data_IF_931770650667
#
_entry.id   IF_931770650667
#
_cell.length_a   1.000
_cell.length_b   1.000
_cell.length_c   1.000
_cell.angle_alpha   90.00
_cell.angle_beta   90.00
_cell.angle_gamma   90.00
#
_symmetry.space_group_name_H-M   'P 1'
#
loop_
_entity.id
_entity.type
_entity.pdbx_description
1 polymer ?
#
# COMPACT_ATOMS: atom_id res chain seq x y z
N UNK A 1 14.10 10.54 -5.97
CA UNK A 1 12.81 9.70 -6.91
C UNK A 1 12.11 8.73 -5.74
N UNK A 2 10.96 9.12 -5.36
CA UNK A 2 9.99 8.51 -4.16
C UNK A 2 9.09 7.10 -5.20
N UNK A 3 8.50 6.41 -4.78
CA UNK A 3 7.82 5.23 -5.43
C UNK A 3 6.28 5.46 -4.43
N UNK A 4 5.40 5.28 -5.06
CA UNK A 4 4.26 5.51 -4.32
C UNK A 4 3.51 4.30 -5.15
N UNK A 5 2.70 3.70 -4.08
CA UNK A 5 1.76 2.51 -4.25
C UNK A 5 -0.14 3.06 -4.11
N UNK A 6 -0.39 2.45 -4.99
CA UNK A 6 -1.88 2.48 -4.80
C UNK A 6 -2.13 1.24 -4.70
N UNK A 7 -3.27 0.21 -3.91
CA UNK A 7 -3.41 -0.66 -4.14
C UNK A 7 -5.15 -0.92 -3.98
N UNK A 8 -5.63 -1.21 -4.90
CA UNK A 8 -7.95 -1.61 -4.84
C UNK A 8 -7.91 -2.85 -4.37
N UNK A 9 -8.10 -2.90 -3.64
CA UNK A 9 -8.78 -3.53 -2.73
C UNK A 9 -10.37 -4.13 -2.81
N UNK A 10 -10.77 -4.80 -3.61
CA UNK A 10 -12.06 -4.52 -4.44
C UNK A 10 -13.40 -5.57 -3.45
N UNK A 11 -12.76 -6.86 -2.53
CA UNK A 11 -13.62 -7.08 -1.65
C UNK A 11 -13.58 -6.52 -0.53
N UNK A 12 -12.59 -5.96 0.15
CA UNK A 12 -12.88 -4.90 1.07
C UNK A 12 -13.28 -3.36 0.43
N UNK A 13 -13.66 -3.06 -0.18
CA UNK A 13 -14.05 -1.67 -0.66
C UNK A 13 -13.06 -0.89 -0.06
N UNK A 14 -11.51 -0.86 -0.27
CA UNK A 14 -10.75 0.13 0.09
C UNK A 14 -9.46 0.00 -0.86
N UNK A 15 -9.13 1.61 -1.12
CA UNK A 15 -8.14 2.44 -2.19
C UNK A 15 -6.58 2.24 -1.33
N UNK A 16 -5.67 1.78 -0.64
CA UNK A 16 -4.85 1.52 0.03
C UNK A 16 -3.98 2.50 -0.82
N UNK A 17 -3.53 3.67 0.46
CA UNK A 17 -2.15 4.44 -0.70
C UNK A 17 -0.82 4.14 0.32
N UNK A 18 -0.06 3.62 -0.28
CA UNK A 18 1.20 2.76 0.69
C UNK A 18 2.51 4.31 0.45
N UNK A 19 3.31 4.30 1.76
CA UNK A 19 3.92 5.27 1.57
C UNK A 19 5.14 5.08 2.54
N UNK A 20 6.09 5.06 1.91
CA UNK A 20 7.62 4.35 3.13
C UNK A 20 8.14 5.67 3.58
N UNK A 21 7.94 7.10 2.82
CA UNK A 21 8.52 8.39 3.67
C UNK A 21 7.58 9.24 4.27
N UNK A 22 7.81 9.80 5.40
CA UNK A 22 6.56 10.46 5.64
C UNK A 22 6.97 11.71 5.38
N UNK A 23 7.85 12.12 4.71
CA UNK A 23 8.06 13.35 4.63
C UNK A 23 7.66 13.48 2.97
N UNK A 24 7.54 12.77 2.25
CA UNK A 24 6.80 12.49 1.11
C UNK A 24 5.05 12.74 1.16
N UNK A 25 4.81 12.76 2.35
CA UNK A 25 3.09 13.13 2.58
C UNK A 25 2.55 14.37 2.00
N UNK A 26 3.52 15.23 1.21
CA UNK A 26 2.94 16.22 0.44
C UNK A 26 2.52 15.76 -0.81
N UNK A 27 2.61 14.29 -1.00
CA UNK A 27 2.43 13.33 -2.48
C UNK A 27 0.51 13.08 -2.21
N UNK A 28 0.59 13.03 -0.66
CA UNK A 28 -1.16 12.92 -0.11
C UNK A 28 -2.28 13.13 -1.34
N UNK A 29 -1.97 14.43 -1.27
CA UNK A 29 -3.23 15.03 -2.07
C UNK A 29 -3.64 15.09 -3.30
N UNK A 30 -2.06 14.44 -4.30
CA UNK A 30 -2.32 13.82 -4.98
C UNK A 30 -2.40 12.49 -5.18
N UNK A 31 -2.50 11.68 -4.39
CA UNK A 31 -2.99 10.05 -4.60
C UNK A 31 -4.32 9.86 -3.99
N UNK A 32 -5.01 11.10 -3.46
CA UNK A 32 -6.64 11.00 -3.16
C UNK A 32 -7.00 11.66 -4.27
N UNK A 33 -6.62 12.35 -5.10
CA UNK A 33 -7.04 12.89 -6.34
C UNK A 33 -7.18 11.59 -7.24
N UNK A 34 -5.93 10.91 -7.60
CA UNK A 34 -5.79 9.56 -8.24
C UNK A 34 -6.48 8.58 -7.82
N UNK A 35 -7.02 8.38 -6.29
CA UNK A 35 -8.10 7.46 -6.03
C UNK A 35 -9.69 7.88 -6.64
N UNK A 36 -10.18 9.27 -6.89
CA UNK A 36 -10.89 9.97 -6.97
C UNK A 36 -11.37 9.50 -8.02
N UNK A 37 -10.39 9.95 -8.81
CA UNK A 37 -10.79 9.48 -10.72
C UNK A 37 -10.93 8.39 -11.11
N UNK A 38 -10.14 7.38 -10.27
CA UNK A 38 -10.43 5.98 -10.26
C UNK A 38 -11.60 5.25 -10.01
N UNK A 39 -12.38 6.15 -8.94
CA UNK A 39 -13.47 5.19 -8.50
C UNK A 39 -14.59 5.82 -9.67
N UNK A 40 -14.17 7.28 -10.03
CA UNK A 40 -15.43 7.77 -11.26
C UNK A 40 -15.45 6.69 -12.53
N UNK A 41 -14.17 6.26 -13.01
CA UNK A 41 -13.63 5.55 -14.05
C UNK A 41 -14.52 4.15 -13.73
N UNK A 42 -14.25 3.83 -12.21
CA UNK A 42 -14.71 1.98 -12.24
C UNK A 42 -16.15 2.24 -12.40
N UNK A 43 -16.62 3.51 -11.97
CA UNK A 43 -18.15 3.56 -12.36
C UNK A 43 -18.95 3.60 -13.32
N UNK A 44 -18.13 4.81 -13.90
CA UNK A 44 -18.79 4.61 -15.75
C UNK A 44 -18.51 3.92 -16.58
N UNK A 45 -17.34 2.73 -16.80
CA UNK A 45 -17.39 1.69 -17.28
C UNK A 45 -18.43 0.18 -16.69
N UNK A 46 -19.13 0.58 -15.64
CA UNK A 46 -19.87 -0.75 -15.22
C UNK A 46 -19.33 -1.87 -15.09
N UNK A 47 -18.32 -1.47 -14.10
CA UNK A 47 -17.13 -2.76 -13.62
C UNK A 47 -17.54 -3.01 -11.92
N UNK A 48 -17.78 -1.92 -11.27
CA UNK A 48 -17.66 -1.93 -10.41
C UNK A 48 -18.40 -0.71 -9.41
N UNK A 49 -19.28 -0.74 -8.57
CA UNK A 49 -19.74 0.16 -7.44
C UNK A 49 -18.94 0.94 -6.95
N UNK A 50 -17.80 1.58 -6.79
CA UNK A 50 -16.79 2.10 -6.32
C UNK A 50 -17.14 3.36 -5.40
N UNK A 51 -18.38 3.74 -5.38
CA UNK A 51 -18.74 5.05 -4.55
C UNK A 51 -18.67 4.95 -2.83
N UNK A 52 -18.80 3.60 -2.28
CA UNK A 52 -17.87 3.69 -0.81
C UNK A 52 -17.03 3.10 -0.56
N UNK A 53 -16.21 2.53 -1.46
CA UNK A 53 -14.75 2.83 -1.17
C UNK A 53 -13.88 3.91 -0.57
N UNK A 54 -13.40 3.05 0.59
CA UNK A 54 -12.65 4.02 1.58
C UNK A 54 -11.48 4.22 1.04
N UNK A 55 -10.86 5.66 1.33
CA UNK A 55 -9.31 6.04 1.03
C UNK A 55 -8.41 5.38 2.05
N UNK A 56 -8.00 4.46 2.14
CA UNK A 56 -6.33 4.11 3.20
C UNK A 56 -5.13 4.79 3.14
N UNK A 57 -4.27 5.43 4.32
CA UNK A 57 -3.34 5.66 4.42
C UNK A 57 -2.41 4.42 5.01
N UNK A 58 -1.53 3.87 4.27
CA UNK A 58 -0.58 2.78 5.06
C UNK A 58 1.02 3.37 5.68
N UNK A 59 1.00 3.66 6.29
CA UNK A 59 2.79 4.49 6.60
C UNK A 59 3.26 3.01 7.31
N UNK A 60 3.98 3.10 7.29
CA UNK A 60 5.82 2.34 7.50
C UNK A 60 6.75 3.18 7.55
N UNK A 61 6.94 3.87 9.21
CA UNK A 61 7.84 4.19 9.62
C UNK A 61 9.02 3.46 10.30
N UNK A 62 9.34 2.40 10.19
CA UNK A 62 10.31 1.68 10.74
C UNK A 62 11.33 1.53 9.92
N UNK A 63 11.29 2.05 8.79
CA UNK A 63 12.46 1.49 7.76
C UNK A 63 13.00 2.78 7.32
N UNK A 64 12.87 4.27 8.06
CA UNK A 64 13.10 5.88 7.54
C UNK A 64 15.05 5.52 7.49
N UNK A 65 15.85 4.46 7.71
CA UNK A 65 17.34 4.94 7.62
C UNK A 65 18.24 4.34 6.55
N UNK A 66 17.61 4.01 5.44
CA UNK A 66 17.78 3.30 4.54
C UNK A 66 18.17 3.98 2.99
N UNK A 67 16.70 5.40 3.02
CA UNK A 67 16.88 6.05 1.35
C UNK A 67 16.69 5.35 0.71
N UNK A 68 17.19 4.01 0.28
CA UNK A 68 16.89 3.48 -1.12
C UNK A 68 15.91 2.45 -1.44
N UNK A 69 15.09 2.58 -0.36
CA UNK A 69 14.24 1.14 -0.33
C UNK A 69 13.01 1.23 -0.95
N UNK A 70 12.30 2.67 -1.21
CA UNK A 70 10.98 2.42 -1.13
C UNK A 70 10.54 1.50 -2.23
N UNK A 71 11.14 1.47 -3.78
CA UNK A 71 10.72 0.16 -4.43
C UNK A 71 10.66 -1.07 -4.01
N UNK A 72 12.05 -1.66 -3.05
CA UNK A 72 11.70 -2.98 -2.49
C UNK A 72 10.57 -2.83 -0.88
N UNK A 73 10.56 -1.82 -0.59
CA UNK A 73 9.26 -1.68 0.27
C UNK A 73 7.88 -1.87 -0.90
N UNK A 74 7.46 -1.39 -1.57
CA UNK A 74 6.18 -1.49 -2.53
C UNK A 74 6.56 -2.69 -2.87
N UNK A 75 7.29 -3.81 -2.97
CA UNK A 75 7.47 -5.16 -3.75
C UNK A 75 7.17 -6.08 -2.52
N UNK A 76 7.58 -5.65 -0.95
CA UNK A 76 6.78 -6.39 -0.26
C UNK A 76 5.52 -5.90 0.82
N UNK A 77 5.20 -4.38 0.41
CA UNK A 77 3.60 -4.57 0.59
C UNK A 77 2.99 -5.18 -0.25
N UNK A 78 3.10 -5.60 -1.70
CA UNK A 78 1.99 -6.00 -2.81
C UNK A 78 2.46 -7.80 -2.30
N UNK A 79 3.51 -8.31 -2.00
CA UNK A 79 3.45 -9.48 -1.40
C UNK A 79 2.85 -9.15 0.10
N UNK A 80 2.84 -9.22 0.99
CA UNK A 80 2.56 -9.00 2.07
C UNK A 80 0.89 -9.13 1.97
N UNK A 81 0.38 -8.31 1.39
CA UNK A 81 -1.64 -7.86 1.15
C UNK A 81 -1.43 -8.94 -0.04
N UNK A 82 -0.60 -9.72 -0.90
CA UNK A 82 -0.68 -11.07 -1.45
C UNK A 82 -1.54 -12.12 -0.55
N UNK A 83 -0.78 -11.90 0.46
CA UNK A 83 -0.88 -13.43 1.23
C UNK A 83 -2.09 -12.83 2.08
N UNK A 84 -2.37 -11.78 2.78
CA UNK A 84 -3.80 -11.32 3.39
C UNK A 84 -5.24 -11.61 2.94
N UNK A 85 -5.42 -11.99 1.50
CA UNK A 85 -6.17 -12.84 1.29
C UNK A 85 -6.82 -13.75 2.09
N UNK A 86 -6.39 -14.27 3.34
CA UNK A 86 -7.04 -14.74 4.56
C UNK A 86 -6.41 -14.09 5.68
N UNK A 87 -7.70 -13.39 6.28
CA UNK A 87 -7.12 -12.76 7.32
C UNK A 87 -6.75 -13.82 8.92
N UNK A 88 -5.87 -12.82 9.42
CA UNK A 88 -5.87 -13.46 10.78
C UNK A 88 -4.16 -13.33 10.90
N UNK A 89 -3.38 -12.79 10.76
CA UNK A 89 -2.11 -12.24 12.08
C UNK A 89 -1.75 -10.71 12.02
N UNK A 90 -1.57 -10.29 13.32
CA UNK A 90 -0.80 -9.05 13.24
C UNK A 90 0.48 -9.58 13.17
N UNK A 91 1.62 -8.84 11.65
CA UNK A 91 2.42 -9.50 11.69
C UNK A 91 3.26 -7.89 11.81
N UNK A 92 4.19 -7.80 12.81
CA UNK A 92 5.51 -6.97 13.30
C UNK A 92 6.49 -6.69 12.15
N UNK A 93 6.18 -6.23 11.44
CA UNK A 93 7.79 -6.27 10.00
C UNK A 93 8.98 -5.91 10.41
N UNK A 94 10.07 -7.30 10.94
CA UNK A 94 11.02 -6.84 11.64
C UNK A 94 11.94 -6.73 9.79
N UNK A 95 12.76 -6.24 9.58
CA UNK A 95 13.50 -6.03 8.23
C UNK A 95 14.57 -6.99 8.05
N UNK A 96 15.43 -7.49 9.21
CA UNK A 96 16.61 -7.60 9.58
C UNK A 96 16.69 -9.18 9.76
N UNK A 97 15.39 -9.77 9.42
CA UNK A 97 15.76 -11.72 9.36
C UNK A 97 16.60 -11.87 8.18
N UNK A 98 17.89 -11.83 8.81
CA UNK A 98 19.19 -12.84 8.65
C UNK A 98 18.48 -14.22 8.54
N UNK A 99 18.44 -14.21 6.73
CA UNK A 99 18.46 -15.80 6.55
C UNK A 99 19.60 -16.75 7.16
N UNK A 100 19.37 -17.27 8.15
CA UNK A 100 20.19 -18.83 8.94
C UNK A 100 19.35 -19.58 8.79
N UNK A 101 19.71 -20.77 7.91
CA UNK A 101 19.48 -21.37 7.74
C UNK A 101 19.97 -22.67 8.99
N UNK A 102 18.95 -22.95 9.66
CA UNK A 102 19.32 -24.06 11.09
C UNK A 102 19.59 -25.54 10.33
N UNK A 103 20.96 -26.03 10.35
CA UNK A 103 21.63 -27.25 10.31
C UNK A 103 21.58 -27.59 11.90
#
# INVERSE_FOLDING_TARGET
>A
MHWHLLVLKVVEKKIEWCNLMPEARSARPYAVDVASALKEEMVLWGFLDATDYEFVTVEDHSQQNTGYDCGIFMVKCMDLLSRDGHGDDEYVMDVNDHVYRDS
#
